data_IF_932593234343
#
_entry.id   IF_932593234343
#
_cell.length_a   1.000
_cell.length_b   1.000
_cell.length_c   1.000
_cell.angle_alpha   90.00
_cell.angle_beta   90.00
_cell.angle_gamma   90.00
#
_symmetry.space_group_name_H-M   'P 1'
#
loop_
_entity.id
_entity.type
_entity.pdbx_description
1 polymer ?
#
# COMPACT_ATOMS: atom_id res chain seq x y z
N UNK A 1 38.16 13.83 -6.45
CA UNK A 1 36.92 13.80 -5.71
C UNK A 1 36.73 14.36 -4.84
N UNK A 2 35.16 15.07 -4.85
CA UNK A 2 34.27 15.37 -3.93
C UNK A 2 33.57 15.09 -3.18
N UNK A 3 33.72 14.52 -1.58
CA UNK A 3 32.98 13.87 -1.01
C UNK A 3 31.43 13.82 -1.12
N UNK A 4 30.55 12.86 -2.03
CA UNK A 4 29.58 12.86 -1.80
C UNK A 4 28.77 12.82 -0.40
N UNK A 5 28.01 14.25 -0.34
CA UNK A 5 27.66 14.25 1.40
C UNK A 5 26.92 13.42 1.23
N UNK A 6 26.65 12.67 1.89
CA UNK A 6 25.76 11.40 2.12
C UNK A 6 24.52 11.99 2.63
N UNK A 7 23.29 12.36 1.83
CA UNK A 7 21.73 12.61 2.77
C UNK A 7 21.35 12.04 3.65
N UNK A 8 20.64 13.22 4.61
CA UNK A 8 20.05 12.50 5.92
C UNK A 8 19.62 11.56 5.79
N UNK A 9 18.69 10.87 4.49
CA UNK A 9 18.16 9.84 4.01
C UNK A 9 19.01 8.49 3.74
N UNK A 10 20.05 8.51 3.41
CA UNK A 10 21.13 7.60 3.17
C UNK A 10 21.71 7.45 4.48
N UNK A 11 21.74 8.22 5.64
CA UNK A 11 22.50 7.90 7.17
C UNK A 11 21.30 6.84 7.46
N UNK A 12 19.88 6.97 7.44
CA UNK A 12 18.68 6.59 8.19
C UNK A 12 18.64 4.93 7.27
N UNK A 13 18.54 5.51 6.14
CA UNK A 13 18.85 3.87 4.98
C UNK A 13 20.27 3.31 5.74
N UNK A 14 21.33 3.47 5.84
CA UNK A 14 22.35 2.61 6.16
C UNK A 14 22.50 2.40 7.99
N UNK A 15 21.94 3.53 8.88
CA UNK A 15 21.91 2.89 9.96
C UNK A 15 20.69 1.62 10.01
N UNK A 16 19.77 1.50 9.57
CA UNK A 16 18.70 0.60 9.23
C UNK A 16 19.40 -0.70 9.36
N UNK A 17 20.00 -0.89 8.05
CA UNK A 17 20.84 -1.74 7.80
C UNK A 17 21.72 -2.45 8.79
N UNK A 18 22.68 -1.83 9.33
CA UNK A 18 23.64 -1.72 9.68
C UNK A 18 23.28 -2.28 11.18
N UNK A 19 22.03 -1.86 11.83
CA UNK A 19 21.38 -1.85 13.38
C UNK A 19 19.89 -3.19 12.86
N UNK A 20 20.08 -3.70 11.89
CA UNK A 20 19.46 -5.06 12.01
C UNK A 20 18.27 -4.52 11.94
N UNK A 21 17.63 -3.46 11.15
CA UNK A 21 15.84 -3.17 11.15
C UNK A 21 15.25 -3.51 10.01
N UNK A 22 15.84 -3.67 8.74
CA UNK A 22 15.78 -4.60 7.58
C UNK A 22 16.92 -5.09 7.02
N UNK A 23 16.54 -5.78 6.14
CA UNK A 23 17.66 -6.31 5.18
C UNK A 23 17.17 -6.70 3.70
N UNK A 24 18.17 -6.15 2.84
CA UNK A 24 17.32 -7.09 1.46
C UNK A 24 17.27 -8.16 1.12
N UNK A 25 16.36 -8.33 0.85
CA UNK A 25 15.61 -10.31 1.11
C UNK A 25 16.57 -11.01 -0.44
N UNK A 26 17.36 -11.81 0.16
CA UNK A 26 17.86 -12.95 -0.76
C UNK A 26 19.17 -12.37 -0.89
N UNK A 27 19.95 -11.37 -0.18
CA UNK A 27 21.12 -10.34 -0.31
C UNK A 27 22.49 -11.22 -1.18
N UNK A 28 22.52 -12.54 -0.25
CA UNK A 28 23.46 -13.31 -0.28
C UNK A 28 23.24 -13.69 -1.93
N UNK A 29 22.35 -13.94 -2.67
CA UNK A 29 22.05 -14.49 -4.22
C UNK A 29 22.04 -13.18 -5.17
N UNK A 30 22.17 -11.81 -4.40
CA UNK A 30 22.27 -10.76 -5.23
C UNK A 30 20.59 -9.65 -5.23
N UNK A 31 19.89 -10.27 -3.75
CA UNK A 31 19.36 -9.58 -3.75
C UNK A 31 17.65 -9.95 -4.56
N UNK A 32 16.39 -9.51 -4.10
CA UNK A 32 15.39 -8.95 -4.78
C UNK A 32 14.86 -8.06 -4.73
N UNK A 33 14.77 -7.00 -5.72
CA UNK A 33 15.09 -5.63 -5.86
C UNK A 33 13.22 -5.70 -5.16
N UNK A 34 13.62 -4.22 -4.23
CA UNK A 34 12.42 -3.91 -3.51
C UNK A 34 11.49 -4.92 -2.70
N UNK A 35 12.27 -6.13 -1.87
CA UNK A 35 11.92 -6.62 -1.07
C UNK A 35 12.47 -6.73 0.00
N UNK A 36 12.31 -6.36 1.40
CA UNK A 36 13.02 -6.27 2.38
C UNK A 36 12.56 -7.62 3.54
N UNK A 37 13.62 -8.23 4.50
CA UNK A 37 12.92 -8.98 5.12
C UNK A 37 13.36 -8.00 6.91
N UNK A 38 12.83 -8.04 7.41
CA UNK A 38 12.84 -7.26 8.76
C UNK A 38 13.96 -7.98 9.72
N UNK A 39 14.74 -7.45 10.07
CA UNK A 39 16.08 -8.10 10.56
C UNK A 39 15.19 -7.92 12.36
N UNK A 40 16.12 -8.48 13.53
CA UNK A 40 15.87 -8.55 14.75
C UNK A 40 15.36 -7.56 15.73
N UNK A 41 15.77 -6.25 15.56
CA UNK A 41 15.18 -5.27 15.76
C UNK A 41 13.43 -4.86 15.27
N UNK A 42 13.73 -4.71 13.85
CA UNK A 42 12.91 -4.67 12.93
C UNK A 42 11.39 -5.27 13.10
N UNK A 43 11.81 -6.47 13.56
CA UNK A 43 10.32 -7.61 13.61
C UNK A 43 10.49 -6.91 14.84
N UNK A 44 10.37 -6.50 15.89
CA UNK A 44 10.22 -6.08 17.09
C UNK A 44 9.17 -5.03 17.05
N UNK A 45 9.82 -3.41 16.41
CA UNK A 45 8.95 -2.82 16.03
C UNK A 45 7.82 -2.86 15.07
N UNK A 46 7.99 -3.71 14.08
CA UNK A 46 6.82 -3.79 13.07
C UNK A 46 5.41 -4.55 14.04
N UNK A 47 5.99 -5.73 15.40
CA UNK A 47 5.27 -6.09 15.67
C UNK A 47 4.37 -5.34 16.86
N UNK A 48 5.02 -4.49 17.09
CA UNK A 48 4.49 -3.34 18.54
C UNK A 48 3.44 -2.30 17.72
N UNK A 49 3.74 -2.15 16.48
CA UNK A 49 3.22 -0.88 15.57
C UNK A 49 1.75 -1.69 15.20
N UNK A 50 2.04 -3.10 14.85
CA UNK A 50 0.78 -3.96 14.64
C UNK A 50 -0.29 -4.28 15.81
N UNK A 51 0.32 -4.37 16.86
CA UNK A 51 0.04 -4.74 18.36
C UNK A 51 -0.71 -3.47 19.25
N UNK A 52 -0.74 -2.52 18.82
CA UNK A 52 -0.86 -1.16 19.24
C UNK A 52 -2.68 -0.55 18.16
N UNK A 53 -1.75 -1.11 17.38
CA UNK A 53 -3.17 -0.64 15.81
C UNK A 53 -4.39 -1.88 16.19
N UNK A 54 -3.82 -3.07 16.16
CA UNK A 54 -5.04 -4.19 16.53
C UNK A 54 -5.66 -3.74 18.06
N UNK A 55 -4.58 -3.49 18.99
CA UNK A 55 -5.75 -3.24 20.17
C UNK A 55 -6.33 -1.93 20.38
N UNK A 56 -5.82 -1.21 19.35
CA UNK A 56 -6.98 0.28 19.08
C UNK A 56 -7.52 0.25 18.44
N UNK A 57 -7.70 -0.45 17.35
CA UNK A 57 -9.03 -0.64 16.47
C UNK A 57 -9.75 -1.94 16.12
N UNK A 58 -9.46 -2.69 17.27
CA UNK A 58 -10.22 -4.03 17.46
C UNK A 58 -10.41 -4.14 19.04
N UNK A 59 -9.64 -4.20 19.50
CA UNK A 59 -9.59 -5.03 21.15
C UNK A 59 -10.62 -4.04 21.72
N UNK A 60 -10.55 -2.88 21.86
CA UNK A 60 -10.42 -1.43 22.79
C UNK A 60 -12.09 -1.21 21.99
N UNK A 61 -12.60 -1.67 20.98
CA UNK A 61 -13.76 -1.25 20.29
C UNK A 61 -14.99 -2.25 20.60
N UNK A 62 -15.98 -2.12 20.87
CA UNK A 62 -17.19 -3.06 20.77
C UNK A 62 -17.98 -3.09 19.27
N UNK A 63 -17.48 -2.28 18.30
CA UNK A 63 -17.82 -1.69 16.85
C UNK A 63 -16.87 -2.26 15.68
N UNK A 64 -16.00 -2.92 15.92
CA UNK A 64 -14.79 -3.22 15.18
C UNK A 64 -15.00 -5.00 15.30
N UNK A 65 -14.59 -5.68 14.68
CA UNK A 65 -14.43 -7.17 14.60
C UNK A 65 -13.00 -7.76 13.69
N UNK A 66 -12.43 -8.37 13.73
CA UNK A 66 -10.91 -8.73 13.85
C UNK A 66 -11.68 -9.77 12.15
N UNK A 67 -10.55 -9.73 11.71
CA UNK A 67 -10.56 -10.76 9.94
C UNK A 67 -9.50 -11.09 9.52
N UNK A 68 -9.01 -12.38 9.32
CA UNK A 68 -7.63 -12.97 8.33
C UNK A 68 -8.34 -13.46 7.15
N UNK A 69 -8.28 -12.88 6.37
CA UNK A 69 -8.81 -13.19 4.86
C UNK A 69 -7.02 -14.08 4.00
N UNK A 70 -8.18 -14.87 3.45
CA UNK A 70 -6.53 -15.79 2.05
C UNK A 70 -5.97 -14.86 1.35
N UNK A 71 -4.07 -15.08 1.39
CA UNK A 71 -3.99 -14.01 0.44
C UNK A 71 -4.67 -14.55 -1.45
N UNK A 72 -4.74 -15.89 -1.43
CA UNK A 72 -4.88 -16.26 -2.78
C UNK A 72 -6.22 -16.03 -3.14
N UNK A 73 -7.02 -16.13 -4.32
CA UNK A 73 -7.86 -15.52 -4.70
C UNK A 73 -8.37 -15.55 -6.21
N UNK A 74 -9.27 -16.04 -6.28
CA UNK A 74 -9.47 -16.99 -7.77
C UNK A 74 -9.95 -15.24 -8.38
N UNK A 75 -9.81 -15.24 -9.65
CA UNK A 75 -10.61 -14.24 -10.92
C UNK A 75 -11.69 -13.32 -10.27
N UNK A 76 -12.55 -14.33 -9.95
CA UNK A 76 -13.68 -13.73 -10.30
C UNK A 76 -13.64 -11.81 -9.28
N UNK A 77 -12.95 -12.60 -8.36
CA UNK A 77 -12.96 -11.53 -7.03
C UNK A 77 -12.24 -10.44 -7.56
N UNK A 78 -11.38 -10.00 -8.55
CA UNK A 78 -10.55 -9.04 -9.50
C UNK A 78 -11.43 -8.66 -10.42
N UNK A 79 -12.41 -9.59 -11.10
CA UNK A 79 -12.78 -8.79 -11.72
C UNK A 79 -14.11 -7.98 -11.35
N UNK A 80 -14.87 -8.54 -10.46
CA UNK A 80 -15.83 -8.10 -9.71
C UNK A 80 -15.48 -6.39 -9.00
N UNK A 81 -14.57 -6.29 -8.49
CA UNK A 81 -13.90 -5.14 -7.99
C UNK A 81 -13.29 -4.37 -8.66
N UNK A 82 -12.71 -4.58 -10.39
CA UNK A 82 -12.34 -4.07 -11.30
C UNK A 82 -10.88 -3.84 -11.57
N UNK A 83 -10.33 -4.40 -10.70
CA UNK A 83 -8.66 -4.53 -10.72
C UNK A 83 -7.57 -4.84 -11.84
N UNK A 84 -8.48 -6.18 -12.56
CA UNK A 84 -8.11 -6.97 -13.49
C UNK A 84 -8.19 -5.97 -15.03
N UNK A 85 -9.15 -4.88 -15.02
CA UNK A 85 -9.04 -3.74 -15.52
C UNK A 85 -8.49 -2.64 -15.51
N UNK A 86 -8.67 -2.51 -14.13
CA UNK A 86 -7.97 -0.80 -14.18
C UNK A 86 -6.58 -0.83 -13.43
N UNK A 87 -6.33 -1.96 -12.64
CA UNK A 87 -4.86 -1.80 -11.64
C UNK A 87 -3.89 -2.03 -12.31
N UNK A 88 -3.90 -1.19 -13.43
CA UNK A 88 -2.34 -0.98 -14.56
C UNK A 88 -1.86 0.51 -14.80
N UNK A 89 -0.56 0.15 -14.97
CA UNK A 89 0.09 1.62 -15.25
C UNK A 89 0.32 1.37 -16.39
N UNK A 90 0.43 2.47 -17.52
CA UNK A 90 1.29 2.83 -18.77
C UNK A 90 2.32 2.94 -19.08
N UNK A 91 3.03 1.89 -19.36
CA UNK A 91 4.66 1.32 -19.69
C UNK A 91 4.67 1.85 -20.81
N UNK A 92 6.31 2.42 -21.02
CA UNK A 92 7.12 2.89 -21.98
C UNK A 92 8.34 2.28 -21.96
N UNK A 93 9.34 1.57 -22.89
CA UNK A 93 10.80 1.50 -22.88
C UNK A 93 11.54 2.05 -23.76
N UNK A 94 12.69 2.19 -23.16
CA UNK A 94 13.31 3.18 -24.18
C UNK A 94 13.67 2.19 -25.27
N UNK A 95 14.01 2.39 -26.28
CA UNK A 95 14.96 1.54 -27.37
C UNK A 95 16.38 1.55 -27.16
N UNK A 96 17.23 2.89 -26.86
CA UNK A 96 18.18 2.82 -26.73
C UNK A 96 18.74 2.22 -25.67
N UNK A 97 18.41 2.53 -24.22
CA UNK A 97 19.37 2.13 -22.95
C UNK A 97 18.16 0.84 -22.19
N UNK A 98 17.17 0.52 -22.66
CA UNK A 98 16.67 -0.29 -22.23
C UNK A 98 15.87 0.07 -21.05
N UNK A 99 15.89 1.04 -20.55
CA UNK A 99 15.21 1.22 -19.40
C UNK A 99 13.63 1.64 -19.20
N UNK A 100 12.92 1.13 -18.41
CA UNK A 100 11.36 1.42 -18.36
C UNK A 100 11.16 2.34 -17.39
N UNK A 101 9.96 3.36 -18.12
CA UNK A 101 9.03 4.37 -17.42
C UNK A 101 7.64 4.33 -17.32
N UNK A 102 7.45 4.56 -16.12
CA UNK A 102 5.58 5.21 -16.40
C UNK A 102 5.85 5.77 -17.05
N UNK A 103 4.82 5.70 -18.18
CA UNK A 103 4.35 7.46 -18.93
C UNK A 103 3.76 8.26 -18.57
N UNK A 104 2.56 7.80 -17.71
CA UNK A 104 2.26 9.61 -16.67
C UNK A 104 2.68 10.00 -15.64
N UNK A 105 4.33 9.67 -15.39
CA UNK A 105 5.18 9.95 -14.57
C UNK A 105 6.68 11.04 -15.76
N UNK A 106 6.08 10.64 -16.40
CA UNK A 106 7.07 11.49 -17.47
C UNK A 106 6.92 13.34 -17.65
N UNK A 107 8.23 13.73 -17.67
CA UNK A 107 8.40 14.83 -17.46
C UNK A 107 7.79 15.80 -18.65
N UNK A 108 8.80 15.08 -19.59
CA UNK A 108 8.52 15.16 -21.47
C UNK A 108 8.37 13.50 -21.97
N UNK A 109 7.08 13.63 -22.37
CA UNK A 109 6.96 12.43 -23.15
C UNK A 109 7.56 11.84 -24.46
N UNK A 110 8.47 12.58 -25.07
CA UNK A 110 8.82 12.61 -25.94
C UNK A 110 10.70 11.94 -25.60
N UNK A 111 11.31 12.29 -24.45
CA UNK A 111 13.02 12.15 -24.25
C UNK A 111 12.63 11.28 -22.92
N UNK A 112 13.87 10.43 -23.02
CA UNK A 112 13.98 9.25 -22.23
C UNK A 112 14.52 9.70 -20.85
N UNK A 113 14.47 9.69 -19.49
CA UNK A 113 14.89 10.24 -18.27
C UNK A 113 15.74 9.50 -17.98
N UNK A 114 16.48 8.51 -18.89
CA UNK A 114 17.73 7.50 -18.30
C UNK A 114 18.96 8.21 -19.34
N UNK A 115 18.33 8.66 -20.31
CA UNK A 115 19.44 8.18 -21.52
C UNK A 115 19.57 9.86 -22.06
N UNK A 116 18.95 10.72 -22.27
CA UNK A 116 18.40 11.74 -22.85
C UNK A 116 17.70 11.47 -24.44
N UNK A 117 17.53 10.34 -24.63
CA UNK A 117 16.97 10.05 -26.40
C UNK A 117 16.29 10.59 -26.26
N UNK A 118 15.47 11.73 -27.62
CA UNK A 118 14.79 11.89 -27.95
C UNK A 118 13.74 10.89 -29.29
N UNK A 119 12.67 10.82 -28.95
CA UNK A 119 12.18 9.78 -29.96
C UNK A 119 12.63 8.33 -29.90
N UNK A 120 12.87 8.37 -28.22
CA UNK A 120 13.19 6.87 -28.37
C UNK A 120 12.48 5.51 -27.69
N UNK A 121 11.28 6.17 -26.99
CA UNK A 121 10.15 5.97 -26.19
C UNK A 121 9.47 4.41 -26.97
N UNK A 122 8.60 3.73 -26.47
CA UNK A 122 7.61 2.60 -27.35
C UNK A 122 6.38 3.39 -27.03
N UNK A 123 5.47 3.51 -28.05
CA UNK A 123 3.86 3.45 -27.25
C UNK A 123 3.53 2.86 -25.89
N UNK A 124 2.90 3.15 -25.35
CA UNK A 124 2.51 2.57 -24.00
C UNK A 124 2.00 1.32 -24.18
N UNK A 125 1.74 0.30 -23.38
CA UNK A 125 1.07 -0.82 -23.07
C UNK A 125 1.11 -0.97 -21.38
N UNK A 126 -0.38 -1.29 -21.32
CA UNK A 126 -0.82 -1.56 -19.65
C UNK A 126 -0.19 -2.66 -19.60
N UNK A 127 0.08 -2.36 -18.04
CA UNK A 127 0.94 -3.82 -17.02
C UNK A 127 0.12 -3.87 -16.47
N UNK A 128 -0.46 -4.83 -16.13
CA UNK A 128 -1.40 -4.99 -14.48
C UNK A 128 -0.94 -5.18 -13.78
N UNK A 129 -0.54 -4.25 -12.23
CA UNK A 129 0.22 -4.78 -11.20
C UNK A 129 0.20 -5.88 -10.35
N UNK A 130 -0.79 -6.67 -10.53
CA UNK A 130 -1.30 -7.64 -9.75
C UNK A 130 0.05 -8.71 -10.08
N UNK A 131 0.60 -9.54 -8.74
CA UNK A 131 0.79 -10.95 -8.89
C UNK A 131 -0.10 -11.93 -9.44
N UNK A 132 -0.18 -12.44 -10.59
CA UNK A 132 -0.85 -13.93 -10.92
C UNK A 132 0.30 -15.26 -10.52
N UNK A 133 -0.33 -16.63 -9.94
CA UNK A 133 0.11 -17.86 -10.05
C UNK A 133 -1.10 -18.81 -10.43
N UNK A 134 -1.05 -20.24 -10.65
CA UNK A 134 -1.56 -21.22 -10.77
C UNK A 134 -1.42 -22.20 -9.38
N UNK A 135 -2.70 -22.51 -9.49
CA UNK A 135 -2.92 -23.48 -8.34
C UNK A 135 -3.26 -25.19 -9.30
N UNK A 136 -2.60 -25.61 -8.63
CA UNK A 136 -2.95 -27.46 -9.19
C UNK A 136 -1.37 -28.19 -9.92
N UNK A 137 -1.43 -29.03 -9.91
CA UNK A 137 -0.58 -30.09 -10.10
C UNK A 137 -0.18 -29.86 -11.93
N UNK A 138 -0.88 -29.32 -12.44
CA UNK A 138 -0.05 -28.79 -14.16
C UNK A 138 -0.87 -27.95 -14.22
N UNK A 139 0.27 -27.61 -14.96
CA UNK A 139 0.38 -25.80 -15.56
C UNK A 139 -0.84 -25.85 -16.36
N UNK A 140 -1.27 -26.51 -17.75
CA UNK A 140 -1.73 -27.21 -18.57
C UNK A 140 -3.48 -26.78 -17.69
N UNK A 141 -3.45 -27.46 -16.71
CA UNK A 141 -4.62 -27.54 -16.27
C UNK A 141 -5.33 -26.70 -14.78
N UNK A 142 -4.26 -26.23 -14.82
CA UNK A 142 -4.09 -25.32 -13.22
C UNK A 142 -5.09 -24.01 -13.01
N UNK A 143 -6.02 -23.88 -12.27
CA UNK A 143 -6.20 -22.29 -11.90
C UNK A 143 -5.61 -21.42 -12.28
N UNK A 144 -5.75 -20.57 -12.45
CA UNK A 144 -5.19 -19.07 -12.05
C UNK A 144 -5.96 -18.47 -10.91
N UNK A 145 -4.77 -18.06 -10.39
CA UNK A 145 -5.32 -17.36 -8.80
C UNK A 145 -3.89 -15.98 -9.06
N UNK A 146 -4.77 -15.19 -8.39
CA UNK A 146 -3.84 -14.17 -7.55
C UNK A 146 -3.47 -13.69 -6.44
N UNK A 147 -2.48 -12.80 -6.19
CA UNK A 147 -1.74 -12.14 -4.66
C UNK A 147 -2.75 -11.45 -4.69
N UNK A 148 -3.18 -11.10 -3.75
CA UNK A 148 -3.89 -9.94 -3.46
C UNK A 148 -3.52 -8.65 -3.40
N UNK A 149 -3.74 -7.35 -4.27
CA UNK A 149 -3.19 -6.10 -4.41
C UNK A 149 -3.16 -5.38 -2.64
N UNK A 150 -4.44 -5.83 -2.23
CA UNK A 150 -4.45 -4.97 -0.74
C UNK A 150 -5.85 -5.52 0.29
N UNK A 151 -5.76 -5.98 1.35
CA UNK A 151 -6.67 -6.36 2.22
C UNK A 151 -8.33 -6.27 1.75
N UNK A 152 -8.61 -5.01 1.82
CA UNK A 152 -10.06 -4.72 1.20
C UNK A 152 -11.08 -5.80 0.78
N UNK A 153 -10.82 -6.40 -0.22
CA UNK A 153 -11.82 -7.72 -0.50
C UNK A 153 -12.11 -8.81 0.45
N UNK A 154 -10.92 -8.77 0.81
CA UNK A 154 -11.28 -10.10 1.72
C UNK A 154 -12.30 -9.35 2.81
N UNK A 155 -12.42 -8.53 3.48
CA UNK A 155 -13.38 -7.85 4.33
C UNK A 155 -14.87 -7.78 2.89
N UNK A 156 -14.94 -7.34 2.13
CA UNK A 156 -16.17 -6.88 1.48
C UNK A 156 -16.83 -8.13 1.28
N UNK A 157 -15.75 -9.63 0.59
CA UNK A 157 -17.02 -10.76 0.64
C UNK A 157 -17.13 -11.23 1.51
N UNK A 158 -16.28 -11.41 2.54
CA UNK A 158 -17.13 -12.02 3.93
C UNK A 158 -18.10 -10.95 4.60
N UNK A 159 -18.45 -10.02 4.23
CA UNK A 159 -19.44 -8.73 5.14
C UNK A 159 -20.66 -9.46 5.65
N UNK A 160 -21.38 -10.72 4.38
CA UNK A 160 -22.25 -11.19 4.97
C UNK A 160 -22.27 -12.69 6.02
N UNK A 161 -21.00 -13.47 5.46
CA UNK A 161 -20.41 -14.06 6.94
C UNK A 161 -20.24 -13.61 8.18
N UNK A 162 -19.72 -12.24 8.42
CA UNK A 162 -19.25 -11.59 9.52
C UNK A 162 -20.58 -11.54 10.65
N UNK A 163 -21.55 -10.28 9.62
CA UNK A 163 -22.55 -9.94 10.33
C UNK A 163 -23.41 -11.45 10.65
N UNK A 164 -23.15 -12.50 10.09
CA UNK A 164 -24.24 -13.79 10.38
C UNK A 164 -23.87 -14.12 11.68
N UNK A 165 -22.35 -14.56 11.66
CA UNK A 165 -21.36 -14.86 12.94
C UNK A 165 -21.32 -13.95 13.84
N UNK A 166 -21.06 -12.65 13.59
CA UNK A 166 -21.24 -11.89 14.78
C UNK A 166 -22.44 -11.02 15.28
N UNK A 167 -23.33 -11.44 14.31
CA UNK A 167 -24.23 -10.59 14.77
C UNK A 167 -24.85 -8.98 15.02
N UNK A 168 -23.11 -8.55 14.48
CA UNK A 168 -22.96 -6.95 14.43
C UNK A 168 -24.28 -6.42 12.96
N UNK A 169 -24.69 -5.30 13.51
CA UNK A 169 -25.43 -4.56 12.13
C UNK A 169 -24.63 -2.64 11.92
N UNK A 170 -24.88 -2.57 11.03
CA UNK A 170 -23.95 -1.62 10.53
C UNK A 170 -24.32 -0.03 11.78
N UNK A 171 -23.66 0.90 12.42
CA UNK A 171 -21.96 1.31 12.15
C UNK A 171 -21.03 -0.42 12.81
N UNK A 172 -20.61 -1.12 12.19
CA UNK A 172 -19.48 -1.29 12.27
C UNK A 172 -18.79 -1.92 11.43
N UNK A 173 -17.08 -1.54 11.79
CA UNK A 173 -15.70 -2.15 11.53
C UNK A 173 -15.68 -3.64 10.92
N UNK A 174 -15.35 -4.15 10.05
CA UNK A 174 -14.44 -5.31 10.04
C UNK A 174 -12.50 -4.51 9.54
N UNK A 175 -11.65 -5.50 10.36
CA UNK A 175 -10.28 -4.86 10.52
C UNK A 175 -9.46 -6.28 10.21
N UNK A 176 -7.99 -5.89 9.67
CA UNK A 176 -7.44 -6.90 9.03
C UNK A 176 -6.19 -6.19 9.13
N UNK A 177 -5.15 -7.64 9.66
CA UNK A 177 -3.82 -7.26 9.41
C UNK A 177 -2.96 -8.15 8.30
N UNK A 178 -2.65 -8.10 7.57
CA UNK A 178 -2.04 -8.66 6.41
C UNK A 178 -1.13 -7.80 5.10
N UNK A 179 -0.66 -9.33 4.74
CA UNK A 179 0.16 -9.03 3.72
C UNK A 179 -0.22 -8.92 2.37
N UNK A 180 0.16 -7.77 1.50
CA UNK A 180 -0.51 -7.45 -0.06
C UNK A 180 0.78 -7.50 -0.50
N UNK A 181 0.86 -7.44 -2.34
CA UNK A 181 1.49 -8.03 -2.71
C UNK A 181 1.45 -6.80 -4.46
N UNK A 182 2.39 -6.11 -4.87
CA UNK A 182 2.12 -5.05 -6.38
C UNK A 182 3.23 -5.09 -6.58
N UNK A 183 3.36 -5.45 -8.44
CA UNK A 183 4.21 -6.10 -9.04
C UNK A 183 4.97 -4.50 -9.48
N UNK A 184 5.22 -3.60 -8.71
CA UNK A 184 5.40 -2.51 -9.16
C UNK A 184 6.62 -1.99 -10.18
N UNK A 185 6.45 -1.32 -11.04
CA UNK A 185 7.38 -1.12 -11.75
C UNK A 185 8.75 -0.27 -11.73
N UNK A 186 8.51 0.77 -11.09
CA UNK A 186 9.49 1.44 -10.36
C UNK A 186 9.00 1.36 -9.34
N UNK A 187 9.70 0.40 -8.75
CA UNK A 187 9.98 0.39 -7.56
C UNK A 187 11.14 1.13 -6.57
N UNK A 188 10.99 1.90 -5.41
CA UNK A 188 12.46 2.22 -4.39
C UNK A 188 11.67 3.00 -3.56
N UNK A 189 12.80 4.02 -3.15
CA UNK A 189 12.37 4.78 -1.81
C UNK A 189 12.92 4.07 -0.48
N UNK A 190 13.63 3.03 -0.54
CA UNK A 190 14.02 1.82 0.47
C UNK A 190 12.55 1.45 0.61
N UNK A 191 12.25 1.26 2.03
CA UNK A 191 11.19 0.14 2.41
C UNK A 191 9.60 1.03 2.54
N UNK A 192 10.17 2.50 1.61
CA UNK A 192 8.48 3.17 1.11
C UNK A 192 7.63 2.57 -0.23
N UNK A 193 8.25 1.92 -0.85
CA UNK A 193 7.56 0.93 -2.24
C UNK A 193 8.68 -0.23 -2.70
N UNK A 194 7.17 -0.99 -1.86
CA UNK A 194 8.12 -2.72 -1.94
C UNK A 194 7.00 -3.12 -3.00
N UNK A 195 7.37 -4.20 -3.27
CA UNK A 195 6.50 -5.68 -4.11
C UNK A 195 5.72 -6.13 -3.45
N UNK A 196 6.46 -6.54 -1.90
CA UNK A 196 5.34 -7.20 -1.00
C UNK A 196 5.52 -6.21 0.22
N UNK A 197 4.26 -6.03 1.20
CA UNK A 197 4.09 -5.17 1.99
C UNK A 197 2.82 -5.46 3.49
N UNK A 198 2.82 -4.89 4.39
CA UNK A 198 1.39 -5.47 5.21
C UNK A 198 0.67 -3.86 5.65
N UNK A 199 -0.28 -4.27 4.94
CA UNK A 199 -1.78 -3.50 5.57
C UNK A 199 -2.40 -3.43 6.96
N UNK A 200 -2.34 -2.52 7.85
CA UNK A 200 -3.79 -2.71 8.82
C UNK A 200 -4.49 -1.66 8.44
N UNK A 201 -5.71 -2.58 7.93
CA UNK A 201 -6.57 -1.90 6.93
C UNK A 201 -8.19 -2.33 7.91
N UNK A 202 -9.22 -1.10 7.66
CA UNK A 202 -10.24 -1.63 8.20
C UNK A 202 -11.36 -0.87 7.39
N UNK A 203 -12.70 -1.74 7.18
CA UNK A 203 -14.03 -1.40 6.17
C UNK A 203 -14.94 -0.91 7.55
N UNK A 204 -14.93 0.67 7.73
CA UNK A 204 -16.07 0.56 8.44
C UNK A 204 -17.04 1.16 8.04
N UNK A 205 -18.43 0.12 7.84
CA UNK A 205 -20.03 0.21 7.34
C UNK A 205 -21.05 1.05 8.33
N UNK A 206 -21.45 2.04 7.63
CA UNK A 206 -22.31 3.08 7.87
C UNK A 206 -23.51 3.07 7.37
N UNK A 207 -24.47 3.58 7.37
CA UNK A 207 -25.88 3.98 6.81
C UNK A 207 -25.37 5.15 5.94
N UNK A 208 -25.62 5.36 4.71
CA UNK A 208 -25.12 6.53 3.72
C UNK A 208 -25.74 7.67 4.47
N UNK A 209 -26.69 8.19 4.70
CA UNK A 209 -26.76 9.24 5.86
C UNK A 209 -25.83 9.49 6.67
N UNK A 210 -25.27 8.75 7.03
CA UNK A 210 -24.24 9.01 8.40
C UNK A 210 -22.81 9.09 8.03
N UNK A 211 -22.37 8.83 6.86
CA UNK A 211 -21.13 8.92 5.82
C UNK A 211 -20.58 9.86 6.38
N UNK A 212 -20.69 11.09 6.34
CA UNK A 212 -20.22 12.43 6.25
C UNK A 212 -19.39 12.55 7.93
N UNK A 213 -20.34 12.01 8.87
CA UNK A 213 -20.09 12.11 10.10
C UNK A 213 -19.21 10.77 10.47
N UNK A 214 -19.21 9.69 10.53
CA UNK A 214 -18.20 8.64 10.44
C UNK A 214 -16.75 9.08 9.42
N UNK A 215 -16.89 9.65 8.83
CA UNK A 215 -15.21 9.90 7.77
C UNK A 215 -14.96 11.10 9.05
N UNK A 216 -15.33 12.59 9.28
CA UNK A 216 -14.86 13.14 10.23
C UNK A 216 -14.29 12.43 11.23
N UNK A 217 -15.25 11.67 12.56
CA UNK A 217 -14.57 10.74 13.61
C UNK A 217 -13.99 10.21 12.93
N UNK A 218 -13.33 9.49 11.68
CA UNK A 218 -12.44 8.41 11.50
C UNK A 218 -10.52 9.26 10.96
N UNK A 219 -11.00 10.46 11.06
CA UNK A 219 -10.19 11.54 10.90
C UNK A 219 -9.32 12.08 11.89
N UNK A 220 -10.34 11.73 12.92
CA UNK A 220 -9.65 12.50 14.34
C UNK A 220 -9.22 11.43 15.00
N UNK A 221 -10.23 10.36 15.23
CA UNK A 221 -9.26 9.00 15.69
C UNK A 221 -7.79 8.39 14.85
N UNK A 222 -7.87 8.74 13.49
CA UNK A 222 -6.33 8.52 12.91
C UNK A 222 -5.19 9.45 13.41
N UNK A 223 -5.41 10.88 13.54
CA UNK A 223 -4.68 11.44 14.40
C UNK A 223 -4.47 11.49 15.50
N UNK A 224 -5.59 11.06 16.25
CA UNK A 224 -5.24 11.34 17.97
C UNK A 224 -3.79 9.44 18.06
N UNK A 225 -4.27 8.69 17.46
CA UNK A 225 -3.51 7.30 17.47
C UNK A 225 -2.34 7.45 17.11
N UNK A 226 -1.65 8.58 16.15
CA UNK A 226 -0.80 9.43 15.53
C UNK A 226 -0.13 9.96 17.03
N UNK A 227 -0.48 10.34 17.27
CA UNK A 227 -0.22 11.52 18.37
C UNK A 227 0.29 10.17 19.72
N UNK A 228 -0.73 9.21 20.26
CA UNK A 228 -0.47 8.68 20.72
C UNK A 228 0.39 7.62 21.21
N UNK A 229 1.19 7.48 20.02
CA UNK A 229 2.19 7.00 19.29
C UNK A 229 3.57 7.96 20.03
N UNK A 230 3.34 8.67 20.14
CA UNK A 230 4.41 9.65 20.12
C UNK A 230 5.13 10.90 19.33
N UNK A 231 4.35 10.50 18.29
CA UNK A 231 4.83 11.61 16.54
C UNK A 231 4.36 12.85 17.37
N UNK A 232 5.32 13.52 16.50
CA UNK A 232 5.18 15.54 16.94
C UNK A 232 3.91 15.99 16.18
N UNK A 233 3.12 16.45 16.79
CA UNK A 233 1.90 17.01 15.97
C UNK A 233 2.23 18.11 15.13
N UNK A 234 3.35 18.68 15.17
CA UNK A 234 3.55 19.92 13.76
C UNK A 234 4.35 19.56 12.83
N UNK A 235 4.78 17.88 13.15
CA UNK A 235 4.69 17.17 11.63
C UNK A 235 3.59 15.86 11.01
N UNK A 236 2.40 16.23 12.01
CA UNK A 236 1.38 15.39 11.36
C UNK A 236 0.56 16.75 10.87
N UNK A 237 0.15 15.82 9.42
CA UNK A 237 -0.57 16.75 8.51
C UNK A 237 -1.83 15.79 7.87
N UNK A 238 -3.47 16.52 8.36
CA UNK A 238 -4.31 15.68 7.38
C UNK A 238 -4.31 16.31 6.32
N UNK A 239 -4.08 16.23 5.29
CA UNK A 239 -4.17 16.23 3.73
C UNK A 239 -5.83 15.60 3.21
N UNK A 240 -6.74 16.65 2.74
CA UNK A 240 -7.93 16.45 2.33
C UNK A 240 -7.77 15.94 0.75
N UNK A 241 -8.09 15.16 0.25
CA UNK A 241 -7.86 15.15 -1.74
C UNK A 241 -8.74 15.95 -2.42
N UNK A 242 -7.92 16.81 -3.05
CA UNK A 242 -9.05 17.72 -4.36
C UNK A 242 -9.87 16.84 -4.92
N UNK A 243 -11.00 17.00 -5.62
CA UNK A 243 -12.49 16.74 -6.43
C UNK A 243 -11.85 15.93 -7.53
N UNK A 244 -10.72 16.40 -8.13
CA UNK A 244 -9.64 15.68 -9.26
C UNK A 244 -8.95 14.40 -8.78
N UNK A 245 -8.57 14.50 -7.21
CA UNK A 245 -7.68 13.49 -6.88
C UNK A 245 -8.28 12.11 -6.37
N UNK A 246 -9.82 12.45 -6.19
CA UNK A 246 -10.90 11.48 -5.97
C UNK A 246 -10.87 9.90 -6.97
N UNK A 247 -11.32 9.17 -6.02
CA UNK A 247 -11.43 7.42 -7.05
C UNK A 247 -12.62 7.88 -7.08
N UNK A 248 -13.05 7.19 -8.50
CA UNK A 248 -14.62 7.04 -8.90
C UNK A 248 -15.89 6.74 -7.81
N UNK A 249 -15.27 5.84 -6.88
CA UNK A 249 -16.16 5.71 -6.10
C UNK A 249 -15.95 6.33 -4.70
N UNK A 250 -15.27 7.18 -4.43
CA UNK A 250 -15.06 8.10 -3.15
C UNK A 250 -15.49 9.25 -2.97
N UNK A 251 -16.45 9.59 -2.04
CA UNK A 251 -16.96 10.83 -1.85
C UNK A 251 -16.26 12.02 -1.56
N UNK A 252 -14.72 11.44 -0.14
CA UNK A 252 -14.45 12.09 0.47
C UNK A 252 -12.44 11.35 0.59
N UNK A 253 -12.29 11.65 0.49
CA UNK A 253 -10.77 11.35 0.78
C UNK A 253 -9.21 11.82 1.58
N UNK A 254 -8.71 11.52 2.90
CA UNK A 254 -7.71 12.08 2.99
C UNK A 254 -6.75 11.53 3.77
N UNK A 255 -5.38 11.84 3.62
CA UNK A 255 -4.02 11.49 4.08
C UNK A 255 -3.70 11.80 5.48
N UNK A 256 -3.31 10.90 6.32
CA UNK A 256 -2.56 11.62 7.29
C UNK A 256 -1.06 11.61 6.99
N UNK A 257 -0.25 12.38 6.67
CA UNK A 257 0.88 12.93 6.11
C UNK A 257 1.69 13.26 7.37
N UNK A 258 3.14 12.68 7.64
CA UNK A 258 3.96 12.81 7.93
C UNK A 258 4.86 14.16 7.29
N UNK A 259 5.41 14.76 7.99
CA UNK A 259 6.66 15.40 7.47
C UNK A 259 8.31 15.43 7.37
N UNK A 260 8.76 14.35 6.30
CA UNK A 260 10.03 14.27 7.17
C UNK A 260 10.95 14.99 6.33
N UNK A 261 12.27 15.20 7.40
CA UNK A 261 13.08 16.08 7.18
C UNK A 261 13.69 16.28 5.70
N UNK A 262 13.82 15.19 4.77
CA UNK A 262 14.56 14.84 4.00
C UNK A 262 13.16 15.02 2.72
N UNK A 263 11.85 15.28 2.99
CA UNK A 263 10.90 15.04 1.91
C UNK A 263 9.65 16.16 2.81
N UNK A 264 9.19 16.69 1.70
CA UNK A 264 7.85 18.21 2.34
C UNK A 264 6.78 16.85 2.75
N UNK A 265 6.30 15.60 1.92
CA UNK A 265 5.43 14.98 1.90
C UNK A 265 5.42 13.54 1.76
N UNK A 266 5.58 12.55 2.76
CA UNK A 266 5.60 11.29 2.37
C UNK A 266 3.74 10.50 2.77
N UNK A 267 3.30 9.76 1.99
CA UNK A 267 2.34 9.07 2.30
C UNK A 267 1.95 7.97 3.29
N UNK A 268 1.09 8.50 4.51
CA UNK A 268 0.61 7.60 5.72
C UNK A 268 -0.52 7.25 5.34
N UNK A 269 -1.24 6.12 5.80
CA UNK A 269 -2.91 5.31 5.70
C UNK A 269 -3.55 6.65 4.87
N UNK A 270 -4.23 6.14 3.59
CA UNK A 270 -5.10 6.85 2.82
C UNK A 270 -6.69 6.42 3.37
N UNK A 271 -7.40 7.32 4.37
CA UNK A 271 -8.77 7.11 4.74
C UNK A 271 -9.75 7.37 3.01
N UNK A 272 -10.90 6.55 3.31
CA UNK A 272 -11.39 7.04 1.92
C UNK A 272 -12.96 6.75 2.64
N UNK A 273 -13.94 7.74 1.97
CA UNK A 273 -15.33 7.52 2.18
C UNK A 273 -15.99 7.10 1.28
N UNK A 274 -16.92 6.22 1.04
CA UNK A 274 -17.55 5.84 -0.32
C UNK A 274 -18.97 5.71 -0.02
#
# INVERSE_FOLDING_TARGET
>A
MVPNDETLFDKVVNLSKRRGFVFQSADIYGGFRSTYDYGPIGVLLLRNVKEQWWRTMVQLRHDVVGLDASILSPPAVWEASGHLANFSDPLVDCRECGARHRQDKLEDAEACPSCGGSGTLTEARQFNLMFKTHAGPMVESAAEVYLRPETAQGMFINFANVVNTSRKKPPFGIAQIGKSFRNEITPGNFVFRTREFEQMEMEFFVPPDDSAEWYRYWCDARMSWYRDLGMPEDLLRLREHDSDELSHYSTDTADVAFLFPWRSEEHTPELQSQ
#
